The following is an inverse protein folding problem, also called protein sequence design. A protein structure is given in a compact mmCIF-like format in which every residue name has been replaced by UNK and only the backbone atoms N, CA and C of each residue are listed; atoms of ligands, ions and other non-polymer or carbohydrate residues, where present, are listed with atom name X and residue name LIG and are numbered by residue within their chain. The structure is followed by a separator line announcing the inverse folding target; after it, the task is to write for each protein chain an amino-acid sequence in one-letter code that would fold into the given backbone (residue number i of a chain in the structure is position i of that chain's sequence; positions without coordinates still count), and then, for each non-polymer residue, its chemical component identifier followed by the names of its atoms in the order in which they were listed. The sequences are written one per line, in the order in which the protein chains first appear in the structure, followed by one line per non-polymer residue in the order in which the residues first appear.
data_IF_401308326523
#
_entry.id   IF_401308326523
#
_cell.length_a   1.000
_cell.length_b   1.000
_cell.length_c   1.000
_cell.angle_alpha   90.00
_cell.angle_beta   90.00
_cell.angle_gamma   90.00
#
_symmetry.space_group_name_H-M   'P 1'
#
loop_
_entity.id
_entity.type
_entity.pdbx_description
1 polymer ?
#
# COMPACT_ATOMS: atom_id res chain seq x y z
N UNK A 1 20.45 23.17 19.67
CA UNK A 1 19.56 22.84 18.65
C UNK A 1 19.08 24.12 18.33
N UNK A 2 18.75 24.53 16.98
CA UNK A 2 17.92 25.85 16.90
C UNK A 2 16.60 25.81 17.00
N UNK A 3 15.70 26.56 17.56
CA UNK A 3 14.68 26.14 17.85
C UNK A 3 13.76 26.95 17.49
N UNK A 4 13.44 26.11 15.90
CA UNK A 4 12.63 26.30 15.07
C UNK A 4 10.91 27.09 15.25
N UNK A 5 10.69 27.61 15.01
CA UNK A 5 9.00 27.68 15.06
C UNK A 5 8.42 27.14 14.19
N UNK A 6 6.51 27.04 14.33
CA UNK A 6 6.12 26.17 13.32
C UNK A 6 6.07 27.03 12.16
N UNK A 7 5.88 28.53 11.99
CA UNK A 7 6.05 28.91 10.82
C UNK A 7 7.43 28.66 9.86
N UNK A 8 9.03 28.71 10.49
CA UNK A 8 9.67 28.00 10.17
C UNK A 8 9.34 26.55 9.55
N UNK A 9 9.30 25.62 10.03
CA UNK A 9 8.93 24.30 9.86
C UNK A 9 8.11 24.08 8.82
N UNK A 10 6.49 25.48 8.72
CA UNK A 10 6.27 24.97 7.32
C UNK A 10 6.82 25.57 6.06
N UNK A 11 7.57 26.43 6.10
CA UNK A 11 8.18 27.06 5.23
C UNK A 11 9.26 26.38 4.52
N UNK A 12 10.13 26.00 5.53
CA UNK A 12 11.18 24.43 5.28
C UNK A 12 10.61 23.34 4.11
N UNK A 13 9.62 23.00 4.77
CA UNK A 13 8.85 21.82 4.54
C UNK A 13 8.29 21.92 3.09
N UNK A 14 7.75 23.09 2.71
CA UNK A 14 7.07 23.96 1.29
C UNK A 14 8.70 23.74 0.49
N UNK A 15 9.76 23.85 0.85
CA UNK A 15 10.87 24.53 0.27
C UNK A 15 11.02 22.70 -0.19
N UNK A 16 11.44 22.10 0.64
CA UNK A 16 11.64 20.81 0.86
C UNK A 16 10.69 20.06 -0.09
N UNK A 17 9.62 20.59 0.20
CA UNK A 17 8.93 19.35 -0.99
C UNK A 17 8.77 19.74 -2.88
N UNK A 18 9.09 21.03 -2.82
CA UNK A 18 9.80 22.07 -3.82
C UNK A 18 11.13 21.15 -4.51
N UNK A 19 12.11 20.90 -3.67
CA UNK A 19 13.01 20.29 -4.01
C UNK A 19 12.47 18.39 -4.45
N UNK A 20 12.00 18.01 -3.70
CA UNK A 20 11.80 16.83 -4.32
C UNK A 20 10.84 16.32 -5.49
N UNK A 21 9.98 17.43 -5.66
CA UNK A 21 9.38 17.67 -6.87
C UNK A 21 10.54 17.75 -8.14
N UNK A 22 11.25 18.53 -8.19
CA UNK A 22 12.49 18.36 -9.23
C UNK A 22 13.49 17.18 -9.10
N UNK A 23 13.11 16.54 -7.88
CA UNK A 23 14.25 15.13 -7.75
C UNK A 23 13.27 14.29 -8.43
N UNK A 24 13.84 13.75 -9.07
CA UNK A 24 13.45 12.58 -10.08
C UNK A 24 14.44 10.75 -10.06
N UNK A 25 13.60 10.21 -9.29
CA UNK A 25 14.33 8.89 -9.03
C UNK A 25 14.08 7.84 -10.32
N UNK A 26 15.37 7.19 -10.24
CA UNK A 26 15.43 5.95 -11.35
C UNK A 26 15.46 4.97 -10.96
N UNK A 27 16.46 4.72 -10.27
CA UNK A 27 16.86 3.57 -9.38
C UNK A 27 16.84 3.77 -8.01
N UNK A 28 15.97 3.17 -6.81
CA UNK A 28 16.43 3.24 -5.53
C UNK A 28 17.96 3.57 -5.01
N UNK A 29 18.60 2.59 -5.14
CA UNK A 29 19.75 2.52 -4.71
C UNK A 29 20.72 3.08 -5.21
N UNK A 30 20.05 3.83 -6.30
CA UNK A 30 21.37 5.04 -6.99
C UNK A 30 21.10 6.51 -7.05
N UNK A 31 19.27 6.34 -6.63
CA UNK A 31 19.10 7.66 -6.26
C UNK A 31 19.28 8.55 -4.61
N UNK A 32 19.48 7.58 -4.05
CA UNK A 32 19.69 8.27 -2.49
C UNK A 32 20.61 8.05 -2.12
N UNK A 33 21.73 9.65 -1.53
CA UNK A 33 22.52 9.61 -0.71
C UNK A 33 22.94 8.64 0.87
N UNK A 34 23.50 8.38 0.93
CA UNK A 34 24.02 7.58 2.17
C UNK A 34 23.37 8.00 3.34
N UNK A 35 22.55 6.92 3.89
CA UNK A 35 21.97 7.36 4.87
C UNK A 35 20.51 8.36 4.92
N UNK A 36 19.96 8.85 3.81
CA UNK A 36 19.03 9.92 3.40
C UNK A 36 17.87 9.06 3.84
N UNK A 37 17.88 8.02 2.63
CA UNK A 37 16.75 6.95 3.23
C UNK A 37 15.72 6.90 4.18
N UNK A 38 17.37 6.70 5.08
CA UNK A 38 16.45 6.09 6.67
C UNK A 38 16.48 7.28 7.46
N UNK A 39 17.40 8.57 7.67
CA UNK A 39 16.92 9.80 7.66
C UNK A 39 15.25 9.95 7.58
N UNK A 40 14.76 10.08 6.33
CA UNK A 40 13.30 10.13 6.19
C UNK A 40 12.37 9.41 7.03
N UNK A 41 12.83 7.98 6.90
CA UNK A 41 12.28 7.13 7.20
C UNK A 41 11.70 6.55 8.80
N UNK A 42 13.26 6.80 9.43
CA UNK A 42 13.60 7.13 11.25
C UNK A 42 12.92 8.35 11.79
N UNK A 43 13.61 9.54 11.22
CA UNK A 43 13.40 10.44 11.63
C UNK A 43 12.43 11.33 11.32
N UNK A 44 11.92 11.67 9.84
CA UNK A 44 10.72 12.41 9.70
C UNK A 44 9.41 11.50 10.32
N UNK A 45 9.40 9.93 9.08
CA UNK A 45 8.23 9.17 9.46
C UNK A 45 7.73 9.09 10.63
N UNK A 46 9.32 8.64 11.15
CA UNK A 46 8.37 8.09 12.69
C UNK A 46 8.48 9.23 13.26
N UNK A 47 8.51 10.07 13.51
CA UNK A 47 8.58 11.29 14.44
C UNK A 47 7.15 11.45 15.51
N UNK A 48 7.54 11.49 16.24
CA UNK A 48 6.69 12.11 17.59
C UNK A 48 5.90 13.45 16.96
N UNK A 49 6.39 14.23 16.23
CA UNK A 49 5.69 15.00 16.09
C UNK A 49 4.65 15.33 14.81
N UNK A 50 3.41 15.82 15.02
CA UNK A 50 2.91 15.57 13.66
C UNK A 50 3.33 16.03 11.90
N UNK A 51 3.82 17.14 12.05
CA UNK A 51 4.34 18.37 11.22
C UNK A 51 5.46 17.19 10.41
N UNK A 52 6.40 16.95 11.14
CA UNK A 52 7.45 16.14 10.97
C UNK A 52 7.55 14.57 10.29
N UNK A 53 6.18 14.30 10.86
CA UNK A 53 5.50 12.73 10.25
C UNK A 53 5.13 13.02 9.10
N UNK A 54 3.86 13.72 8.98
CA UNK A 54 3.70 14.39 7.92
C UNK A 54 4.94 14.41 6.54
N UNK A 55 5.30 15.79 6.26
CA UNK A 55 6.63 16.10 6.00
C UNK A 55 7.15 14.59 5.99
N UNK A 56 7.95 13.86 6.21
CA UNK A 56 8.29 12.71 6.12
C UNK A 56 7.55 11.54 5.09
N UNK A 57 6.42 11.45 5.35
CA UNK A 57 5.49 10.62 4.60
C UNK A 57 5.52 11.45 3.02
N UNK A 58 5.15 12.28 3.03
CA UNK A 58 5.08 13.18 1.48
C UNK A 58 6.05 12.80 0.98
N UNK A 59 7.77 13.51 1.58
CA UNK A 59 8.60 13.07 0.84
C UNK A 59 8.89 11.57 0.63
N UNK A 60 8.63 10.60 1.81
CA UNK A 60 8.66 9.11 1.02
C UNK A 60 8.02 8.83 0.07
N UNK A 61 6.71 9.13 -0.06
CA UNK A 61 6.09 9.21 -1.13
C UNK A 61 6.25 9.38 -2.21
N UNK A 62 6.48 10.65 -2.54
CA UNK A 62 7.10 11.43 -3.64
C UNK A 62 8.88 11.28 -4.31
N UNK A 63 9.39 10.31 -3.15
CA UNK A 63 10.87 9.26 -3.49
C UNK A 63 10.44 7.87 -4.13
N UNK A 64 8.98 7.23 -3.98
CA UNK A 64 8.92 6.22 -4.23
C UNK A 64 8.17 6.15 -5.71
N UNK A 65 7.07 7.03 -5.84
CA UNK A 65 6.34 7.19 -6.67
C UNK A 65 7.30 7.89 -8.30
N UNK A 66 7.45 6.94 -8.72
CA UNK A 66 7.92 7.21 -10.21
C UNK A 66 7.19 7.27 -10.87
N UNK A 67 6.03 6.66 -10.89
CA UNK A 67 4.86 6.53 -12.05
C UNK A 67 3.62 7.53 -12.27
N UNK A 68 4.22 8.79 -10.88
CA UNK A 68 2.85 9.88 -11.09
C UNK A 68 1.92 9.16 -10.24
N UNK A 69 1.45 8.15 -9.73
CA UNK A 69 0.51 7.55 -9.15
C UNK A 69 -0.31 8.07 -7.99
N UNK A 70 0.69 8.96 -7.15
CA UNK A 70 0.24 8.94 -5.80
C UNK A 70 -0.95 10.35 -6.31
N UNK A 71 -1.67 10.99 -7.33
CA UNK A 71 -2.21 11.70 -7.49
C UNK A 71 -3.48 10.94 -7.60
N UNK A 72 -3.74 9.84 -8.27
CA UNK A 72 -5.11 8.57 -8.02
C UNK A 72 -5.02 8.05 -6.51
N UNK A 73 -3.97 7.82 -6.08
CA UNK A 73 -4.04 7.60 -4.29
C UNK A 73 -4.67 8.04 -3.00
N UNK A 74 -5.07 9.33 -3.63
CA UNK A 74 -5.72 10.85 -2.52
C UNK A 74 -6.86 10.13 -1.47
N UNK A 75 -7.16 9.25 -2.18
CA UNK A 75 -8.35 8.89 -2.00
C UNK A 75 -8.57 7.17 -1.41
N UNK A 76 -8.35 6.51 -0.64
CA UNK A 76 -8.59 5.04 -0.32
C UNK A 76 -9.79 4.68 -1.41
N UNK A 77 -9.53 3.40 -2.25
CA UNK A 77 -10.69 3.18 -3.02
C UNK A 77 -10.93 1.78 -2.75
N UNK A 78 -12.18 0.86 -3.33
CA UNK A 78 -11.90 -0.48 -4.04
C UNK A 78 -11.83 -0.16 -5.28
N UNK A 79 -10.48 -1.49 -5.49
CA UNK A 79 -10.03 -2.12 -6.97
C UNK A 79 -10.37 -3.25 -7.06
N UNK A 80 -11.52 -3.36 -8.52
CA UNK A 80 -12.26 -3.99 -8.85
C UNK A 80 -11.27 -4.87 -10.57
N UNK A 81 -11.42 -6.40 -10.25
CA UNK A 81 -11.11 -6.89 -11.50
C UNK A 81 -10.35 -6.49 -12.54
N UNK A 82 -11.46 -5.99 -13.22
CA UNK A 82 -11.93 -5.12 -14.60
C UNK A 82 -11.67 -3.62 -14.48
N UNK A 83 -11.63 -2.80 -13.08
CA UNK A 83 -11.54 -1.80 -13.18
C UNK A 83 -10.63 -0.98 -14.00
N UNK A 84 -10.97 0.24 -15.13
CA UNK A 84 -10.27 0.75 -15.99
C UNK A 84 -9.46 2.11 -14.86
N UNK A 85 -8.66 1.91 -14.33
CA UNK A 85 -7.97 3.08 -13.64
C UNK A 85 -7.24 3.10 -14.06
N UNK A 86 -6.62 4.51 -14.16
CA UNK A 86 -5.17 5.52 -14.38
C UNK A 86 -4.42 5.42 -13.79
N UNK A 87 -4.09 4.10 -12.74
CA UNK A 87 -2.81 3.34 -12.01
C UNK A 87 -1.95 2.79 -13.34
N UNK A 88 -0.35 3.10 -12.93
CA UNK A 88 0.48 2.53 -13.59
C UNK A 88 1.29 1.46 -12.80
N UNK A 89 1.54 0.39 -13.51
CA UNK A 89 2.32 -0.45 -12.70
C UNK A 89 3.63 -0.76 -13.21
N UNK A 90 4.46 -0.12 -12.38
CA UNK A 90 5.96 -0.05 -12.73
C UNK A 90 6.76 -1.73 -12.77
N UNK A 91 7.85 -1.61 -13.57
CA UNK A 91 8.28 -2.60 -13.98
C UNK A 91 8.86 -2.91 -13.17
N UNK A 92 9.17 -4.74 -12.82
CA UNK A 92 10.01 -5.16 -12.19
C UNK A 92 11.68 -4.86 -12.25
N UNK A 93 12.02 -4.26 -11.16
CA UNK A 93 13.37 -4.32 -11.32
C UNK A 93 14.22 -5.35 -9.72
N UNK A 94 14.83 -5.86 -9.63
CA UNK A 94 15.60 -6.81 -9.03
C UNK A 94 15.94 -5.79 -7.98
N UNK A 95 16.90 -4.83 -7.89
CA UNK A 95 17.67 -4.04 -7.36
C UNK A 95 16.70 -2.87 -6.76
N UNK A 96 15.41 -2.47 -7.41
CA UNK A 96 14.66 -2.18 -6.51
C UNK A 96 13.83 -2.69 -5.25
N UNK A 97 13.86 -4.31 -5.68
CA UNK A 97 13.40 -5.37 -4.76
C UNK A 97 14.29 -5.32 -3.57
N UNK A 98 15.24 -5.37 -3.69
CA UNK A 98 16.29 -5.32 -2.76
C UNK A 98 16.70 -4.51 -1.83
N UNK A 99 16.58 -3.15 -2.49
CA UNK A 99 16.37 -1.80 -1.36
C UNK A 99 15.55 -2.17 -1.00
N UNK A 100 14.14 -2.48 -1.32
CA UNK A 100 12.81 -2.06 -0.31
C UNK A 100 13.25 -3.56 1.02
N UNK A 101 13.74 -5.03 0.13
CA UNK A 101 14.21 -5.53 1.60
C UNK A 101 14.99 -5.00 1.84
N UNK A 102 16.03 -4.54 2.12
CA UNK A 102 16.86 -3.93 3.20
C UNK A 102 16.17 -2.86 4.40
N UNK A 103 15.58 -2.03 3.62
CA UNK A 103 14.23 -1.11 4.31
C UNK A 103 13.00 -1.96 4.97
N UNK A 104 12.53 -2.87 4.64
CA UNK A 104 11.36 -3.20 5.07
C UNK A 104 10.85 -3.15 6.35
N UNK A 105 11.64 -3.48 7.21
CA UNK A 105 11.58 -3.61 8.82
C UNK A 105 11.45 -2.57 8.97
N UNK A 106 12.33 -1.34 8.61
CA UNK A 106 12.05 0.35 9.43
C UNK A 106 11.10 1.15 8.97
N UNK A 107 10.76 0.73 7.16
CA UNK A 107 9.34 0.87 6.88
C UNK A 107 8.55 0.50 7.34
N UNK A 108 7.82 -0.40 7.59
CA UNK A 108 6.94 -1.25 8.30
C UNK A 108 6.66 -0.59 9.64
N UNK A 109 8.13 -0.60 10.26
CA UNK A 109 7.69 0.10 11.78
C UNK A 109 7.28 1.31 11.81
N UNK A 110 7.82 2.07 11.23
CA UNK A 110 7.65 3.82 10.98
C UNK A 110 6.37 4.36 10.79
N UNK A 111 5.93 3.27 9.28
CA UNK A 111 4.53 3.50 9.13
C UNK A 111 3.62 3.37 9.73
N UNK A 112 3.63 2.30 10.66
CA UNK A 112 2.78 1.93 11.63
C UNK A 112 2.59 2.66 12.70
N UNK A 113 3.97 3.20 13.10
CA UNK A 113 4.16 4.36 14.59
C UNK A 113 3.53 6.13 13.84
N UNK A 114 3.59 6.08 12.42
CA UNK A 114 3.18 7.16 11.95
C UNK A 114 1.28 6.96 12.28
N UNK A 115 0.68 5.59 12.03
CA UNK A 115 -0.77 5.86 12.04
C UNK A 115 -1.00 5.66 13.39
N UNK A 116 -0.13 4.90 14.52
CA UNK A 116 -0.18 4.81 15.94
C UNK A 116 -0.49 6.36 16.86
N UNK A 117 0.33 7.26 16.14
CA UNK A 117 0.67 8.81 16.82
C UNK A 117 -0.62 9.81 15.96
N UNK A 118 -0.49 9.54 15.08
CA UNK A 118 -0.83 10.74 13.98
C UNK A 118 -2.26 9.99 13.58
N UNK A 119 -2.83 8.82 13.19
CA UNK A 119 -3.82 8.58 12.37
C UNK A 119 -5.62 8.75 13.14
N UNK A 120 -5.26 9.46 13.95
CA UNK A 120 -6.99 10.80 14.23
C UNK A 120 -7.09 11.75 12.94
N UNK A 121 -5.89 12.02 12.28
CA UNK A 121 -5.92 12.94 11.54
C UNK A 121 -5.63 12.29 9.85
N UNK A 122 -7.29 12.49 9.41
CA UNK A 122 -7.09 11.74 8.18
C UNK A 122 -6.52 11.92 6.74
N UNK A 123 -5.95 13.09 6.79
CA UNK A 123 -4.79 13.07 5.68
C UNK A 123 -3.35 12.55 6.11
N UNK A 124 -3.07 12.38 7.13
CA UNK A 124 -1.97 11.59 7.66
C UNK A 124 -2.02 9.95 6.88
N UNK A 125 -3.59 8.96 7.10
CA UNK A 125 -4.10 8.43 7.27
C UNK A 125 -4.03 8.28 5.74
N UNK A 126 -4.28 8.84 4.90
CA UNK A 126 -4.37 8.62 3.33
C UNK A 126 -3.05 8.75 2.89
N UNK A 127 -2.47 10.11 3.38
CA UNK A 127 -0.49 9.74 2.70
C UNK A 127 -0.02 8.41 2.92
N UNK A 128 -0.39 7.73 4.27
CA UNK A 128 0.04 6.08 4.99
C UNK A 128 -0.19 5.55 2.91
N UNK A 129 -1.76 5.36 3.23
CA UNK A 129 -2.20 4.77 2.20
C UNK A 129 -1.54 4.96 0.96
N UNK A 130 -1.02 5.52 0.59
CA UNK A 130 -0.89 6.51 -0.62
C UNK A 130 0.41 5.51 -0.55
N UNK A 131 1.39 5.97 0.35
CA UNK A 131 2.95 5.06 0.45
C UNK A 131 2.47 3.80 0.12
N UNK A 132 1.71 2.90 0.98
CA UNK A 132 1.73 1.40 0.84
C UNK A 132 1.16 1.39 -0.30
N UNK A 133 0.57 1.77 -1.34
CA UNK A 133 0.11 1.80 -2.10
C UNK A 133 0.95 1.57 -3.93
N UNK A 134 1.84 3.10 -3.57
CA UNK A 134 3.09 3.56 -4.59
C UNK A 134 3.75 1.77 -4.22
N UNK A 135 4.20 1.75 -2.73
CA UNK A 135 5.23 0.80 -3.11
C UNK A 135 4.91 -1.12 -3.91
N UNK A 136 3.52 -0.76 -3.71
CA UNK A 136 3.01 -2.47 -4.33
C UNK A 136 2.86 -1.92 -5.37
N UNK A 137 2.51 -0.20 -6.83
CA UNK A 137 3.13 -0.57 -8.15
C UNK A 137 3.92 -0.25 -8.33
N UNK A 138 4.99 0.50 -7.64
CA UNK A 138 6.41 0.53 -8.47
C UNK A 138 7.17 -0.62 -8.12
N UNK A 139 7.17 -1.65 -8.05
CA UNK A 139 7.74 -2.83 -7.59
C UNK A 139 6.87 -4.14 -7.34
N UNK A 140 6.08 -4.46 -7.90
CA UNK A 140 4.61 -5.48 -8.33
C UNK A 140 4.88 -6.95 -7.86
N UNK A 141 5.41 -7.01 -6.65
CA UNK A 141 6.31 -8.49 -6.81
C UNK A 141 5.82 -9.13 -5.18
N UNK A 142 6.03 -10.35 -4.72
CA UNK A 142 5.26 -10.91 -3.66
C UNK A 142 6.16 -10.26 -2.72
N UNK A 143 6.98 -9.84 -2.27
CA UNK A 143 7.64 -8.74 -1.56
C UNK A 143 6.88 -7.85 -0.65
N UNK A 144 6.49 -7.01 -1.88
CA UNK A 144 5.74 -5.48 -1.75
C UNK A 144 4.29 -6.28 -1.36
N UNK A 145 3.87 -7.12 -1.57
CA UNK A 145 2.27 -7.32 -1.72
C UNK A 145 2.34 -8.15 -0.43
N UNK A 146 3.34 -8.64 0.42
CA UNK A 146 3.65 -9.36 1.64
C UNK A 146 3.72 -8.06 2.42
N UNK A 147 4.46 -6.97 2.48
CA UNK A 147 5.08 -6.22 3.30
C UNK A 147 3.62 -4.96 3.32
N UNK A 148 2.90 -4.92 2.28
CA UNK A 148 1.80 -4.03 2.33
C UNK A 148 0.60 -4.89 2.76
N UNK A 149 0.29 -6.11 2.92
CA UNK A 149 -0.25 -7.03 3.66
C UNK A 149 0.16 -6.87 4.91
N UNK A 150 1.30 -6.91 5.48
CA UNK A 150 1.40 -7.26 6.99
C UNK A 150 1.53 -5.50 7.34
N UNK A 151 1.76 -4.82 6.69
CA UNK A 151 1.11 -3.39 7.40
C UNK A 151 -0.10 -2.78 7.87
N UNK A 152 -1.18 -3.53 6.07
CA UNK A 152 -2.56 -3.44 6.92
C UNK A 152 -2.80 -3.80 7.77
N UNK A 153 -2.89 -5.47 7.96
CA UNK A 153 -2.96 -6.16 9.47
C UNK A 153 -2.92 -5.68 10.34
N UNK A 154 -1.64 -4.83 10.56
CA UNK A 154 -1.13 -4.12 11.64
C UNK A 154 -2.58 -3.16 12.30
N UNK A 155 -2.57 -2.06 10.88
CA UNK A 155 -3.10 -1.11 11.25
C UNK A 155 -5.03 -1.35 11.77
N UNK A 156 -5.26 -2.85 10.56
CA UNK A 156 -6.33 -2.98 11.51
C UNK A 156 -6.02 -4.13 13.14
N UNK A 157 -5.10 -4.52 13.50
CA UNK A 157 -5.07 -4.79 14.61
C UNK A 157 -5.13 -3.51 15.69
N UNK A 158 -4.62 -2.34 15.52
CA UNK A 158 -4.54 -1.05 15.82
C UNK A 158 -5.65 -0.44 16.22
N UNK A 159 -6.68 -0.54 14.76
CA UNK A 159 -8.18 -0.41 14.93
C UNK A 159 -8.78 -0.64 15.87
N UNK A 160 -8.70 -2.27 16.18
CA UNK A 160 -9.40 -2.83 16.80
C UNK A 160 -9.11 -3.11 18.50
N UNK A 161 -7.80 -2.89 19.17
CA UNK A 161 -7.65 -3.39 19.94
C UNK A 161 -7.05 -1.77 20.92
N UNK A 162 -6.32 -1.21 19.86
CA UNK A 162 -5.77 0.16 20.90
C UNK A 162 -6.83 0.72 20.81
N UNK A 163 -6.83 1.57 22.80
CA UNK A 163 -7.42 2.20 23.25
C UNK A 163 -7.48 3.61 23.14
N UNK A 164 -8.49 4.41 23.35
CA UNK A 164 -8.51 5.90 22.85
C UNK A 164 -8.53 6.41 21.81
N UNK A 165 -8.70 5.41 20.88
CA UNK A 165 -9.13 5.65 19.21
C UNK A 165 -10.59 6.06 18.61
N UNK A 166 -10.64 7.64 18.67
CA UNK A 166 -12.15 7.57 18.49
C UNK A 166 -12.75 6.70 17.12
N UNK A 167 -14.19 6.81 17.11
CA UNK A 167 -14.95 5.93 16.63
C UNK A 167 -14.54 5.76 15.15
N UNK A 168 -14.72 6.85 14.52
CA UNK A 168 -14.26 7.76 13.04
C UNK A 168 -12.91 6.97 12.42
N UNK A 169 -11.97 7.57 13.10
CA UNK A 169 -10.60 7.16 12.87
C UNK A 169 -10.49 5.67 12.54
N UNK A 170 -11.02 4.90 13.61
CA UNK A 170 -11.46 3.13 13.18
C UNK A 170 -11.81 2.81 12.12
N UNK A 171 -12.76 3.53 11.55
CA UNK A 171 -13.45 3.42 10.52
C UNK A 171 -12.70 3.39 9.21
N UNK A 172 -11.62 4.72 9.37
CA UNK A 172 -10.60 5.18 8.29
C UNK A 172 -9.90 4.59 8.37
N UNK A 173 -9.28 3.57 9.59
CA UNK A 173 -8.19 2.63 9.41
C UNK A 173 -8.78 0.98 8.08
N UNK A 174 -9.96 1.18 8.77
CA UNK A 174 -10.88 -0.37 7.78
C UNK A 174 -11.00 -0.04 6.73
N UNK A 175 -11.46 1.47 6.25
CA UNK A 175 -11.28 1.40 4.63
C UNK A 175 -9.85 1.65 3.96
N UNK A 176 -8.91 2.04 4.90
CA UNK A 176 -7.23 2.08 4.26
C UNK A 176 -7.23 0.31 3.91
N UNK A 177 -7.22 -0.62 4.86
CA UNK A 177 -6.85 -1.71 5.34
C UNK A 177 -7.65 -2.49 3.86
N UNK A 178 -9.05 -2.22 3.69
CA UNK A 178 -9.83 -3.35 2.64
C UNK A 178 -9.18 -2.38 1.22
N UNK A 179 -9.11 -1.28 1.33
CA UNK A 179 -8.29 -0.54 -0.27
C UNK A 179 -6.93 -1.19 -0.34
N UNK A 180 -6.19 -1.25 0.38
CA UNK A 180 -4.69 -1.90 0.25
C UNK A 180 -4.91 -3.28 -0.12
N UNK A 181 -5.59 -4.16 0.46
CA UNK A 181 -6.13 -5.65 -0.32
C UNK A 181 -7.12 -5.72 -1.37
N UNK A 182 -7.79 -4.65 -1.57
CA UNK A 182 -8.32 -5.25 -3.02
C UNK A 182 -7.55 -4.56 -4.18
N UNK A 183 -6.28 -3.17 -4.02
CA UNK A 183 -4.90 -2.58 -4.99
C UNK A 183 -4.21 -4.28 -4.69
N UNK A 184 -3.87 -4.87 -3.91
CA UNK A 184 -2.84 -6.12 -4.01
C UNK A 184 -3.63 -7.06 -5.20
N UNK A 185 -4.86 -7.37 -5.00
CA UNK A 185 -5.40 -8.36 -5.70
C UNK A 185 -5.70 -7.65 -7.55
N UNK A 186 -5.84 -6.62 -7.74
CA UNK A 186 -5.51 -5.45 -9.01
C UNK A 186 -4.54 -5.58 -9.79
N UNK A 187 -3.29 -5.06 -9.19
CA UNK A 187 -1.77 -5.32 -9.42
C UNK A 187 -1.75 -6.64 -9.82
N UNK A 188 -1.83 -7.98 -8.84
CA UNK A 188 -1.45 -9.22 -9.32
C UNK A 188 -2.49 -10.12 -9.60
N UNK A 189 -3.60 -9.45 -10.00
CA UNK A 189 -4.39 -10.51 -10.44
C UNK A 189 -4.46 -12.00 -9.69
N UNK A 190 -5.09 -11.78 -8.10
CA UNK A 190 -4.82 -13.04 -7.27
C UNK A 190 -6.02 -12.86 -7.31
N UNK A 191 -7.10 -14.42 -7.90
CA UNK A 191 -8.45 -14.56 -7.78
C UNK A 191 -8.69 -15.12 -6.39
N UNK A 192 -8.06 -16.18 -5.79
CA UNK A 192 -8.27 -16.63 -4.25
C UNK A 192 -8.27 -15.08 -3.38
N UNK A 193 -7.43 -14.21 -3.52
CA UNK A 193 -7.16 -13.01 -2.53
C UNK A 193 -8.46 -11.94 -3.03
N UNK A 194 -9.14 -11.81 -4.24
CA UNK A 194 -10.20 -11.79 -4.97
C UNK A 194 -11.75 -12.14 -4.45
N UNK A 195 -11.96 -13.19 -4.37
CA UNK A 195 -12.94 -13.47 -3.45
C UNK A 195 -12.56 -13.22 -2.06
N UNK A 196 -11.84 -13.25 -1.45
CA UNK A 196 -11.79 -13.47 0.29
C UNK A 196 -12.34 -11.43 0.52
N UNK A 197 -11.55 -11.00 -0.56
CA UNK A 197 -12.00 -8.85 -0.22
C UNK A 197 -13.48 -8.87 -0.58
N UNK A 198 -13.61 -9.76 -1.70
CA UNK A 198 -14.80 -9.35 -1.85
C UNK A 198 -16.11 -10.33 -1.01
N UNK A 199 -15.82 -11.69 -0.54
CA UNK A 199 -16.98 -11.58 0.80
C UNK A 199 -16.60 -10.74 1.99
N UNK A 200 -15.61 -10.01 2.38
CA UNK A 200 -15.27 -8.65 3.71
C UNK A 200 -16.34 -7.78 3.34
N UNK A 201 -15.88 -7.32 1.60
CA UNK A 201 -16.42 -5.80 1.66
C UNK A 201 -18.12 -6.32 1.36
N UNK A 202 -18.35 -7.31 0.72
CA UNK A 202 -19.82 -7.54 1.02
C UNK A 202 -20.44 -8.33 1.79
N UNK A 203 -20.06 -8.33 2.72
CA UNK A 203 -20.35 -7.91 4.43
C UNK A 203 -20.45 -6.72 5.04
N UNK A 204 -19.40 -6.25 4.70
CA UNK A 204 -19.47 -4.78 5.44
C UNK A 204 -20.52 -3.93 4.63
N UNK A 205 -20.61 -4.09 3.55
CA UNK A 205 -22.13 -3.33 2.73
C UNK A 205 -23.38 -3.65 3.47
N UNK A 206 -23.61 -4.69 3.80
CA UNK A 206 -24.78 -5.41 4.60
C UNK A 206 -24.56 -4.87 5.89
N UNK A 207 -24.22 -5.23 6.54
CA UNK A 207 -23.88 -4.85 8.34
C UNK A 207 -23.01 -4.01 9.02
N UNK A 208 -22.48 -3.26 8.11
CA UNK A 208 -20.87 -2.27 8.80
C UNK A 208 -20.95 -0.98 7.79
N UNK A 209 -21.21 -0.78 6.63
CA UNK A 209 -21.44 -0.01 5.81
C UNK A 209 -19.92 1.12 5.59
N UNK A 210 -20.21 1.64 6.71
CA UNK A 210 -18.76 2.56 6.93
C UNK A 210 -17.47 1.93 7.32
N UNK A 211 -17.37 0.61 7.76
CA UNK A 211 -15.91 0.15 7.78
C UNK A 211 -15.48 0.00 6.07
N UNK A 212 -16.35 0.14 4.72
CA UNK A 212 -15.98 0.17 3.57
C UNK A 212 -15.23 1.58 3.25
N UNK A 213 -14.38 2.00 2.30
CA UNK A 213 -14.20 3.29 1.51
C UNK A 213 -16.00 4.10 1.06
N UNK A 214 -15.57 4.95 1.24
CA UNK A 214 -15.16 6.27 1.12
C UNK A 214 -14.53 6.39 2.67
N UNK A 215 -13.52 7.06 3.43
CA UNK A 215 -13.32 8.02 4.59
C UNK A 215 -14.27 8.86 4.24
N UNK A 216 -14.86 9.21 5.67
CA UNK A 216 -16.00 10.67 5.75
C UNK A 216 -15.44 11.07 6.97
N UNK A 217 -15.64 12.14 7.34
CA UNK A 217 -15.45 13.05 8.62
C UNK A 217 -16.96 12.30 9.18
N UNK A 218 -18.17 12.58 8.81
CA UNK A 218 -19.22 12.30 9.70
C UNK A 218 -19.74 11.06 9.20
N UNK A 219 -20.23 9.94 9.79
CA UNK A 219 -20.68 8.83 9.21
C UNK A 219 -22.43 8.47 9.44
N UNK A 220 -23.36 8.43 8.35
CA UNK A 220 -24.72 8.26 9.22
C UNK A 220 -25.27 6.43 9.00
N UNK A 221 -24.62 6.23 10.76
CA UNK A 221 -24.94 5.31 10.96
C UNK A 221 -26.38 4.92 11.08
N UNK A 222 -27.07 3.88 10.38
CA UNK A 222 -28.38 3.39 10.28
C UNK A 222 -28.45 2.27 12.07
N UNK A 223 -29.88 2.73 12.39
CA UNK A 223 -30.03 2.11 13.87
C UNK A 223 -29.89 0.48 13.47
N UNK A 224 -29.91 0.11 12.63
CA UNK A 224 -29.61 -1.39 12.33
C UNK A 224 -28.30 -2.27 11.80
N UNK A 225 -27.43 -1.25 11.80
CA UNK A 225 -26.15 -1.30 11.69
C UNK A 225 -25.29 -1.84 12.95
N UNK A 226 -24.35 -2.95 12.55
CA UNK A 226 -23.63 -3.52 13.83
C UNK A 226 -22.60 -2.65 14.01
N UNK A 227 -22.28 -2.18 15.57
CA UNK A 227 -21.21 -1.59 15.90
C UNK A 227 -19.68 -1.87 15.85
N UNK A 228 -19.52 -2.76 14.93
CA UNK A 228 -18.17 -3.49 14.87
C UNK A 228 -17.50 -4.41 15.45
N UNK A 229 -18.38 -5.24 16.35
CA UNK A 229 -17.91 -6.25 17.22
C UNK A 229 -18.04 -7.55 16.47
N UNK A 230 -18.22 -7.90 15.04
CA UNK A 230 -18.45 -9.09 14.36
C UNK A 230 -17.01 -9.52 14.09
N UNK A 231 -16.47 -10.42 14.40
CA UNK A 231 -15.06 -10.88 13.43
C UNK A 231 -14.96 -11.06 12.38
N UNK A 232 -15.89 -11.54 11.46
CA UNK A 232 -16.07 -11.51 10.33
C UNK A 232 -16.04 -10.57 9.58
N UNK A 233 -16.27 -9.81 9.67
CA UNK A 233 -16.09 -8.00 9.34
C UNK A 233 -14.73 -7.66 8.97
N UNK A 234 -13.58 -8.28 9.39
CA UNK A 234 -12.23 -8.20 9.40
C UNK A 234 -11.52 -9.24 8.55
N UNK A 235 -10.07 -8.86 8.49
CA UNK A 235 -9.47 -10.01 7.47
C UNK A 235 -9.18 -10.74 8.49
N UNK A 236 -8.61 -12.20 8.60
CA UNK A 236 -7.68 -12.78 8.94
C UNK A 236 -6.72 -13.05 8.61
N UNK A 237 -5.39 -13.32 9.45
CA UNK A 237 -4.28 -13.19 8.65
C UNK A 237 -3.74 -14.60 8.32
N UNK A 238 -4.01 -15.71 8.58
CA UNK A 238 -3.70 -17.35 8.51
C UNK A 238 -4.30 -16.58 7.03
N UNK A 239 -5.24 -16.48 6.77
CA UNK A 239 -6.48 -16.73 5.17
C UNK A 239 -5.61 -15.79 4.13
N UNK A 240 -5.48 -14.66 4.43
CA UNK A 240 -4.39 -13.45 3.95
C UNK A 240 -3.18 -14.17 3.54
N UNK A 241 -2.43 -14.42 4.52
CA UNK A 241 -1.17 -15.26 4.17
C UNK A 241 -1.17 -16.57 3.31
N UNK A 242 -2.67 -17.21 3.29
CA UNK A 242 -2.43 -18.53 2.82
C UNK A 242 -3.04 -17.77 1.27
N UNK A 243 -3.90 -16.74 1.05
CA UNK A 243 -4.41 -16.47 -0.53
C UNK A 243 -2.88 -15.53 -1.00
N UNK A 244 -2.13 -15.27 -0.52
CA UNK A 244 -0.75 -14.33 -0.86
C UNK A 244 0.08 -15.96 -1.26
N UNK A 245 0.47 -16.71 -0.37
CA UNK A 245 0.91 -17.81 -0.52
C UNK A 245 1.06 -18.76 -1.81
N UNK A 246 -0.42 -19.18 -1.69
CA UNK A 246 -0.95 -19.66 -2.79
C UNK A 246 -0.99 -19.05 -4.74
N UNK A 247 -0.86 -17.23 -4.40
CA UNK A 247 -0.75 -16.77 -5.86
C UNK A 247 0.53 -16.67 -5.84
N UNK A 248 1.25 -16.55 -5.18
CA UNK A 248 2.78 -16.32 -5.57
C UNK A 248 3.80 -17.78 -5.55
N UNK A 249 3.23 -18.97 -4.97
CA UNK A 249 3.56 -19.97 -5.18
C UNK A 249 3.94 -20.50 -6.66
N UNK A 250 2.12 -20.79 -7.09
CA UNK A 250 1.67 -20.78 -8.30
C UNK A 250 2.31 -20.32 -9.72
N UNK A 251 2.80 -18.85 -9.31
CA UNK A 251 3.50 -18.55 -10.44
C UNK A 251 5.11 -18.74 -10.47
N UNK A 252 5.95 -19.20 -9.79
CA UNK A 252 6.79 -20.08 -10.13
C UNK A 252 6.94 -21.35 -10.29
N UNK A 253 6.30 -22.25 -10.78
CA UNK A 253 5.62 -23.61 -11.60
C UNK A 253 5.57 -23.50 -12.74
N UNK A 254 5.07 -22.33 -13.59
CA UNK A 254 4.68 -21.90 -14.77
C UNK A 254 6.03 -20.91 -15.80
N UNK A 255 7.19 -21.81 -15.66
CA UNK A 255 8.24 -21.21 -16.30
C UNK A 255 8.05 -22.45 -17.71
N UNK A 256 7.77 -22.18 -18.94
CA UNK A 256 7.74 -23.25 -19.86
C UNK A 256 9.06 -23.36 -20.44
N UNK A 257 9.48 -24.36 -20.02
CA UNK A 257 10.59 -25.32 -20.85
C UNK A 257 10.94 -24.79 -21.92
N UNK A 258 11.73 -23.82 -22.53
CA UNK A 258 11.85 -23.22 -23.71
C UNK A 258 12.98 -24.24 -24.33
N UNK A 259 12.40 -25.71 -24.61
CA UNK A 259 13.35 -27.22 -24.97
C UNK A 259 12.23 -27.98 -25.86
N UNK A 260 11.88 -27.61 -26.85
CA UNK A 260 11.43 -28.55 -28.20
C UNK A 260 10.88 -28.07 -29.11
N UNK A 261 12.03 -27.04 -29.69
CA UNK A 261 11.28 -26.66 -30.85
C UNK A 261 12.12 -27.94 -31.80
N UNK A 262 11.01 -29.27 -32.09
CA UNK A 262 11.52 -30.38 -32.92
C UNK A 262 11.82 -29.71 -34.29
N UNK A 263 12.51 -29.94 -35.21
CA UNK A 263 12.97 -29.48 -36.35
C UNK A 263 11.88 -30.78 -37.48
N UNK A 264 10.80 -29.98 -37.77
CA UNK A 264 10.09 -30.81 -39.11
C UNK A 264 10.29 -29.93 -40.02
N UNK A 265 10.64 -30.63 -41.01
CA UNK A 265 11.51 -30.09 -42.39
C UNK A 265 9.73 -30.75 -42.99
N UNK A 266 9.82 -29.64 -44.13
CA UNK A 266 8.41 -29.71 -45.03
C UNK A 266 8.71 -30.70 -46.35
N UNK A 267 8.12 -31.84 -46.03
CA UNK A 267 8.71 -32.48 -47.20
C UNK A 267 7.84 -31.98 -48.28
N UNK A 268 8.10 -31.05 -49.53
CA UNK A 268 7.62 -30.86 -50.48
C UNK A 268 7.38 -31.87 -51.57
N UNK A 269 5.89 -32.55 -51.61
CA UNK A 269 5.37 -33.30 -52.80
C UNK A 269 5.22 -32.59 -53.95
N UNK A 270 6.33 -32.71 -55.09
CA UNK A 270 6.02 -32.43 -56.85
C UNK A 270 5.24 -33.37 -57.21
N UNK A 271 3.84 -33.14 -57.94
CA UNK A 271 3.58 -34.07 -58.71
C UNK A 271 4.26 -33.88 -60.17
N UNK A 272 4.21 -35.36 -60.70
CA UNK A 272 4.01 -35.65 -61.87
C UNK A 272 3.17 -36.35 -62.21
#
# INVERSE_FOLDING_TARGET
MVNLNQEDVLEFSTLLEHAADLYKVHAYSASFGEGLIEHVIVTLVGSTKATNSLLGCRLLLKFLDRQDNAQYLLVPTLFYEFSQIRLKIGEYDPNDKSFIRQHREKLNLNLLQAVKLHGTNIVNLKTVYSIVCCMVLEVPCGLTAAAAACTAMAVQDLALHEQGIPAPCRYWMHALVVSVMSLICWVHKAPVLYTYVNHIVSRRAKEAPHLNPPMMYFYKIGRHHVTWNKPTLFFEDWELRYALWKHFQGGQAQKPSKDKIGTKKPTLHIGH
#
